data_IF_572140925699
#
_entry.id   IF_572140925699
#
_cell.length_a   1.000
_cell.length_b   1.000
_cell.length_c   1.000
_cell.angle_alpha   90.00
_cell.angle_beta   90.00
_cell.angle_gamma   90.00
#
_symmetry.space_group_name_H-M   'P 1'
#
loop_
_entity.id
_entity.type
_entity.pdbx_description
1 polymer ?
#
# COMPACT_ATOMS: atom_id res chain seq x y z
N UNK A 1 2.51 -3.06 14.04
CA UNK A 1 3.91 -2.60 13.44
C UNK A 1 5.17 -1.96 13.71
N UNK A 2 4.75 -0.55 14.13
CA UNK A 2 5.90 0.29 14.46
C UNK A 2 7.00 -0.07 15.80
N UNK A 3 6.49 -1.29 16.63
CA UNK A 3 6.92 -1.39 17.63
C UNK A 3 8.49 -2.78 17.36
N UNK A 4 7.95 -3.30 16.14
CA UNK A 4 8.94 -4.19 15.51
C UNK A 4 9.75 -3.57 14.64
N UNK A 5 10.81 -4.12 14.52
CA UNK A 5 12.00 -3.06 13.39
C UNK A 5 12.01 -3.54 11.55
N UNK A 6 11.62 -5.27 11.62
CA UNK A 6 11.56 -5.26 10.32
C UNK A 6 10.19 -4.79 9.91
N UNK A 7 8.91 -4.92 10.43
CA UNK A 7 7.84 -4.26 10.18
C UNK A 7 7.70 -2.67 10.12
N UNK A 8 8.21 -1.97 11.03
CA UNK A 8 8.64 -0.30 11.40
C UNK A 8 9.14 0.10 9.74
N UNK A 9 9.99 -0.60 9.63
CA UNK A 9 11.15 0.04 8.31
C UNK A 9 10.62 -0.43 7.06
N UNK A 10 10.08 -1.28 6.53
CA UNK A 10 9.55 -2.10 5.37
C UNK A 10 8.18 -0.81 5.49
N UNK A 11 7.47 -0.81 6.30
CA UNK A 11 6.58 0.12 6.27
C UNK A 11 7.10 1.84 5.73
N UNK A 12 7.93 2.20 6.58
CA UNK A 12 8.32 3.28 6.56
C UNK A 12 8.90 3.65 4.91
N UNK A 13 9.41 2.12 4.45
CA UNK A 13 10.06 2.66 2.83
C UNK A 13 8.99 2.28 2.17
N UNK A 14 7.63 1.74 2.13
CA UNK A 14 6.57 1.57 1.47
C UNK A 14 5.90 3.06 1.61
N UNK A 15 5.58 3.69 2.52
CA UNK A 15 5.20 4.98 2.94
C UNK A 15 5.62 6.08 1.68
N UNK A 16 6.91 5.87 1.91
CA UNK A 16 7.98 6.84 1.45
C UNK A 16 8.16 7.04 -0.07
N UNK A 17 7.93 5.55 -0.28
CA UNK A 17 8.43 5.26 -2.02
C UNK A 17 6.90 5.63 -2.89
N UNK A 18 5.77 5.34 -2.10
CA UNK A 18 4.86 5.83 -2.78
C UNK A 18 4.28 7.03 -2.73
N UNK A 19 4.83 7.84 -2.04
CA UNK A 19 4.55 9.37 -1.51
C UNK A 19 4.98 10.30 -3.23
N UNK A 20 3.42 10.61 -3.76
CA UNK A 20 3.60 11.63 -4.65
C UNK A 20 4.91 12.85 -4.41
N UNK A 21 5.48 12.99 -5.72
CA UNK A 21 6.26 14.05 -5.61
C UNK A 21 5.48 15.48 -5.55
N UNK A 22 5.97 16.42 -4.57
CA UNK A 22 4.98 17.92 -3.86
C UNK A 22 4.69 18.93 -5.09
N UNK A 23 6.08 18.81 -5.71
CA UNK A 23 5.94 19.78 -6.95
C UNK A 23 5.63 19.25 -8.50
N UNK A 24 5.49 18.19 -8.49
CA UNK A 24 4.89 17.44 -10.00
C UNK A 24 3.57 16.79 -9.91
N UNK A 25 3.13 16.15 -8.29
CA UNK A 25 2.03 15.00 -8.12
C UNK A 25 2.19 13.87 -9.08
N UNK A 26 3.76 13.67 -9.34
CA UNK A 26 3.74 12.72 -10.25
C UNK A 26 4.92 11.16 -9.06
N UNK A 27 4.63 10.01 -9.43
CA UNK A 27 5.65 8.68 -8.92
C UNK A 27 5.79 8.30 -9.64
N UNK A 28 6.92 7.24 -8.78
CA UNK A 28 7.38 5.94 -9.38
C UNK A 28 6.36 4.66 -9.13
N UNK A 29 5.61 4.62 -9.95
CA UNK A 29 4.48 3.49 -9.66
C UNK A 29 5.30 1.91 -9.27
N UNK A 30 6.19 1.27 -10.56
CA UNK A 30 6.84 0.73 -10.30
C UNK A 30 7.69 -0.05 -9.28
N UNK A 31 8.44 1.44 -8.78
CA UNK A 31 9.05 1.60 -7.46
C UNK A 31 8.00 0.84 -6.30
N UNK A 32 6.51 1.81 -6.35
CA UNK A 32 5.86 1.98 -5.52
C UNK A 32 5.27 0.44 -5.71
N UNK A 33 4.44 -0.20 -6.10
CA UNK A 33 4.26 -1.44 -6.47
C UNK A 33 5.67 -2.33 -5.96
N UNK A 34 6.49 -1.98 -5.91
CA UNK A 34 7.80 -3.16 -5.46
C UNK A 34 7.89 -3.06 -3.63
N UNK A 35 8.01 -1.85 -3.24
CA UNK A 35 7.79 -1.71 -2.31
C UNK A 35 6.72 -2.32 -1.12
N UNK A 36 5.17 -1.74 -1.83
CA UNK A 36 4.80 -3.13 -1.73
C UNK A 36 4.63 -4.55 -1.25
N UNK A 37 5.35 -5.17 -2.66
CA UNK A 37 5.73 -6.46 -1.85
C UNK A 37 6.85 -6.71 -0.95
N UNK A 38 7.31 -5.83 -1.13
CA UNK A 38 8.65 -5.84 0.08
C UNK A 38 8.24 -5.85 1.42
N UNK A 39 6.94 -4.97 1.53
CA UNK A 39 6.59 -5.23 3.15
C UNK A 39 5.93 -6.25 3.11
N UNK A 40 5.02 -7.20 2.65
CA UNK A 40 5.00 -8.56 2.60
C UNK A 40 5.55 -9.57 2.81
N UNK A 41 6.92 -9.25 2.47
CA UNK A 41 7.89 -10.38 2.22
C UNK A 41 8.95 -10.17 3.56
N UNK A 42 9.42 -9.06 3.71
CA UNK A 42 9.88 -9.21 5.05
C UNK A 42 9.29 -8.62 6.38
N UNK A 43 8.37 -7.91 6.31
CA UNK A 43 7.68 -7.57 7.55
C UNK A 43 7.22 -8.88 8.48
N UNK A 44 6.97 -9.45 9.05
CA UNK A 44 6.59 -10.33 10.25
C UNK A 44 4.77 -10.28 9.36
N UNK A 45 4.51 -11.72 8.91
CA UNK A 45 2.91 -11.83 8.49
C UNK A 45 1.92 -11.78 9.84
N UNK A 46 2.67 -11.67 10.78
CA UNK A 46 1.49 -11.40 11.80
C UNK A 46 0.99 -9.89 12.32
N UNK A 47 1.73 -8.95 11.80
CA UNK A 47 2.26 -7.82 11.96
C UNK A 47 1.65 -6.54 10.75
N UNK A 48 1.78 -7.43 9.48
CA UNK A 48 2.09 -7.00 8.53
C UNK A 48 0.15 -7.31 7.81
N UNK A 49 0.02 -8.33 7.72
CA UNK A 49 -1.41 -8.77 7.44
C UNK A 49 -2.83 -8.05 8.32
N UNK A 50 -2.73 -7.72 9.70
CA UNK A 50 -3.53 -6.59 10.08
C UNK A 50 -3.32 -5.19 9.86
N UNK A 51 -2.69 -4.56 8.70
CA UNK A 51 -2.37 -3.56 8.76
C UNK A 51 -3.52 -2.74 7.39
N UNK A 52 -3.78 -4.13 6.61
CA UNK A 52 -4.46 -4.50 5.32
C UNK A 52 -5.77 -5.16 5.34
N UNK A 53 -6.08 -5.67 6.49
CA UNK A 53 -7.10 -6.98 6.73
C UNK A 53 -8.08 -6.92 7.84
N UNK A 54 -7.39 -5.64 8.61
CA UNK A 54 -8.23 -5.21 9.88
C UNK A 54 -9.82 -5.19 9.25
N UNK A 55 -10.49 -6.04 10.79
CA UNK A 55 -12.05 -5.64 10.75
C UNK A 55 -12.30 -4.03 11.49
N UNK A 56 -12.85 -3.48 10.82
CA UNK A 56 -13.58 -2.15 11.43
C UNK A 56 -14.71 -2.15 11.99
N UNK A 57 -14.99 -1.98 12.76
CA UNK A 57 -16.73 -1.82 13.13
C UNK A 57 -17.75 -0.80 12.13
N UNK A 58 -18.46 -0.98 11.79
CA UNK A 58 -19.91 -0.40 11.00
C UNK A 58 -20.07 1.06 11.10
N UNK A 59 -19.25 1.94 11.88
CA UNK A 59 -19.03 3.31 12.39
C UNK A 59 -17.89 3.90 12.45
N UNK A 60 -16.89 2.85 12.76
CA UNK A 60 -15.13 3.20 12.76
C UNK A 60 -14.64 3.79 11.66
N UNK A 61 -15.04 5.02 11.04
CA UNK A 61 -14.90 5.86 9.57
C UNK A 61 -13.17 5.84 9.75
N UNK A 62 -12.70 6.29 10.82
CA UNK A 62 -10.99 6.40 11.05
C UNK A 62 -10.23 5.01 10.72
N UNK A 63 -11.16 4.15 11.34
CA UNK A 63 -9.93 2.56 11.07
C UNK A 63 -10.29 2.21 9.63
N UNK A 64 -11.39 2.52 8.68
CA UNK A 64 -11.52 2.39 7.33
C UNK A 64 -11.00 3.15 6.64
N UNK A 65 -10.82 4.32 7.05
CA UNK A 65 -10.00 5.37 6.42
C UNK A 65 -8.45 5.00 6.51
N UNK A 66 -8.38 4.48 7.65
CA UNK A 66 -6.32 4.36 7.73
C UNK A 66 -5.99 3.04 6.76
N UNK A 67 -6.68 2.04 7.02
CA UNK A 67 -6.89 0.70 6.16
C UNK A 67 -6.63 1.13 4.91
N UNK A 68 -7.64 1.71 3.73
CA UNK A 68 -7.84 2.39 3.11
C UNK A 68 -6.53 3.27 2.31
N UNK A 69 -6.09 4.00 3.59
CA UNK A 69 -5.03 4.71 3.58
C UNK A 69 -3.51 3.82 2.85
N UNK A 70 -3.99 2.82 3.53
CA UNK A 70 -2.61 1.82 2.92
C UNK A 70 -2.64 1.21 1.51
N UNK A 71 -3.48 2.28 0.92
CA UNK A 71 -3.52 1.64 -1.03
C UNK A 71 -3.71 3.19 -1.56
N UNK A 72 -1.67 3.33 -1.96
CA UNK A 72 -1.33 4.74 -2.45
C UNK A 72 -2.02 4.84 -4.22
N UNK A 73 -2.58 6.09 -4.31
CA UNK A 73 -2.82 6.88 -5.88
C UNK A 73 -1.66 6.03 -6.65
N UNK A 74 -0.87 6.41 -5.78
CA UNK A 74 0.68 5.62 -7.00
C UNK A 74 0.59 4.31 -6.98
N UNK A 75 -0.04 3.40 -6.66
CA UNK A 75 -0.46 2.24 -7.16
C UNK A 75 -1.39 1.84 -8.05
N UNK A 76 -2.27 2.69 -7.92
CA UNK A 76 -3.36 2.32 -8.74
C UNK A 76 -2.85 2.62 -10.64
N UNK A 77 -4.09 1.62 -11.10
CA UNK A 77 -3.74 1.49 -12.84
C UNK A 77 -3.87 3.04 -13.38
N UNK A 78 -3.56 3.54 -14.11
CA UNK A 78 -3.73 4.29 -14.88
C UNK A 78 -5.04 5.00 -15.67
N UNK A 79 -5.55 6.60 -15.40
CA UNK A 79 -6.91 6.52 -16.29
C UNK A 79 -7.61 5.60 -17.33
N UNK A 80 -6.55 4.65 -17.74
CA UNK A 80 -7.02 3.25 -18.60
C UNK A 80 -6.79 2.09 -17.67
N UNK A 81 -7.81 1.32 -16.80
CA UNK A 81 -7.74 0.43 -15.98
C UNK A 81 -8.58 -0.52 -17.21
N UNK A 82 -7.03 -1.19 -17.96
CA UNK A 82 -6.85 -2.65 -18.63
C UNK A 82 -8.52 -3.47 -18.13
N UNK A 83 -9.45 -3.42 -19.33
CA UNK A 83 -10.67 -5.02 -19.05
C UNK A 83 -9.59 -6.10 -18.19
N UNK A 84 -10.61 -6.48 -16.99
CA UNK A 84 -10.36 -7.51 -16.45
C UNK A 84 -9.46 -9.10 -17.08
N UNK A 85 -10.33 -9.43 -18.32
CA UNK A 85 -9.67 -10.21 -18.89
C UNK A 85 -8.49 -10.03 -19.42
N UNK A 86 -8.28 -8.78 -20.05
CA UNK A 86 -7.09 -8.35 -20.71
C UNK A 86 -5.98 -8.17 -19.53
N UNK A 87 -6.67 -7.92 -18.14
CA UNK A 87 -5.28 -7.44 -17.17
C UNK A 87 -4.95 -9.02 -17.05
N UNK A 88 -5.56 -10.06 -16.69
CA UNK A 88 -5.74 -11.84 -16.43
C UNK A 88 -4.14 -12.40 -17.71
N UNK A 89 -4.47 -11.79 -18.80
CA UNK A 89 -3.33 -12.40 -19.37
C UNK A 89 -2.58 -11.94 -19.59
N UNK A 90 -1.79 -10.68 -19.08
CA UNK A 90 -0.12 -10.42 -18.48
C UNK A 90 0.52 -11.18 -17.95
#
# INVERSE_FOLDING_TARGET
>A
CNANYECRTSLAHYINTCEPDEITGTCDRPACIGSIRDLFKYAPLNLSQPLVECRCEEHDKDCVSLRNGLLPVCARPSAQVPDCLELHRR
#
